data_IF_860040219312
#
_entry.id   IF_860040219312
#
_cell.length_a   1.000
_cell.length_b   1.000
_cell.length_c   1.000
_cell.angle_alpha   90.00
_cell.angle_beta   90.00
_cell.angle_gamma   90.00
#
_symmetry.space_group_name_H-M   'P 1'
#
loop_
_entity.id
_entity.type
_entity.pdbx_description
1 polymer ?
#
# COMPACT_ATOMS: atom_id res chain seq x y z
N UNK A 1 15.56 -53.14 -48.68
CA UNK A 1 15.72 -51.31 -48.94
C UNK A 1 14.81 -50.83 -47.36
N UNK A 2 15.42 -50.51 -46.88
CA UNK A 2 15.55 -49.63 -45.30
C UNK A 2 15.90 -48.66 -45.61
N UNK A 3 15.24 -47.70 -45.71
CA UNK A 3 15.09 -45.99 -45.81
C UNK A 3 15.00 -45.35 -44.40
N UNK A 4 16.18 -45.25 -43.75
CA UNK A 4 16.60 -44.61 -42.74
C UNK A 4 16.21 -43.33 -42.71
N UNK A 5 14.69 -43.34 -42.49
CA UNK A 5 14.07 -42.05 -41.57
C UNK A 5 15.24 -41.22 -40.15
N UNK A 6 16.36 -40.55 -40.95
CA UNK A 6 16.94 -39.26 -39.64
C UNK A 6 15.98 -38.10 -39.45
N UNK A 7 15.75 -38.34 -38.48
CA UNK A 7 14.89 -37.18 -37.73
C UNK A 7 15.96 -36.49 -37.24
N UNK A 8 16.67 -35.26 -37.97
CA UNK A 8 17.70 -34.52 -37.43
C UNK A 8 16.70 -33.20 -36.23
N UNK A 9 16.17 -33.70 -35.20
CA UNK A 9 16.32 -33.01 -34.47
C UNK A 9 17.34 -31.66 -34.09
N UNK A 10 17.45 -30.60 -34.54
CA UNK A 10 18.11 -29.76 -34.50
C UNK A 10 18.08 -29.10 -32.75
N UNK A 11 19.14 -29.89 -32.31
CA UNK A 11 19.47 -29.42 -30.82
C UNK A 11 18.74 -27.50 -30.70
N UNK A 12 17.81 -27.52 -30.49
CA UNK A 12 17.46 -25.66 -30.05
C UNK A 12 18.70 -25.09 -28.76
N UNK A 13 18.93 -24.65 -29.90
CA UNK A 13 20.08 -23.57 -29.42
C UNK A 13 19.65 -22.35 -28.54
N UNK A 14 19.76 -22.46 -27.51
CA UNK A 14 19.45 -21.01 -26.41
C UNK A 14 19.78 -20.06 -26.84
N UNK A 15 21.12 -19.70 -27.54
CA UNK A 15 21.53 -18.48 -27.79
C UNK A 15 20.67 -18.21 -29.60
N UNK A 16 20.10 -19.07 -29.88
CA UNK A 16 19.42 -18.69 -30.91
C UNK A 16 17.64 -17.93 -30.45
N UNK A 17 17.35 -17.86 -29.65
CA UNK A 17 15.91 -17.34 -29.17
C UNK A 17 15.50 -16.50 -29.90
N UNK A 18 15.16 -15.80 -30.32
CA UNK A 18 14.35 -14.53 -30.60
C UNK A 18 14.11 -13.06 -29.75
N UNK A 19 14.37 -12.46 -30.27
CA UNK A 19 13.98 -11.06 -28.52
C UNK A 19 13.08 -11.50 -28.38
N UNK A 20 11.53 -11.57 -28.47
CA UNK A 20 10.46 -11.10 -27.55
C UNK A 20 10.62 -11.96 -26.68
N UNK A 21 10.67 -13.71 -26.97
CA UNK A 21 11.25 -14.50 -25.66
C UNK A 21 11.93 -14.02 -24.84
N UNK A 22 13.32 -13.57 -25.33
CA UNK A 22 14.37 -13.05 -24.53
C UNK A 22 13.63 -12.22 -23.40
N UNK A 23 13.35 -10.77 -23.98
CA UNK A 23 13.14 -9.81 -23.46
C UNK A 23 12.13 -9.95 -22.35
N UNK A 24 10.92 -10.84 -22.46
CA UNK A 24 9.88 -11.65 -21.35
C UNK A 24 10.73 -12.44 -20.27
N UNK A 25 11.87 -13.38 -20.49
CA UNK A 25 12.54 -13.79 -19.58
C UNK A 25 13.44 -12.80 -18.88
N UNK A 26 14.03 -11.67 -18.62
CA UNK A 26 14.67 -10.77 -18.29
C UNK A 26 13.65 -10.06 -17.21
N UNK A 27 12.21 -9.81 -17.93
CA UNK A 27 10.84 -9.52 -17.11
C UNK A 27 10.88 -10.45 -15.74
N UNK A 28 11.50 -11.49 -15.97
CA UNK A 28 11.11 -12.39 -14.90
C UNK A 28 12.19 -12.38 -13.40
N UNK A 29 13.32 -11.77 -14.02
CA UNK A 29 14.75 -11.80 -13.44
C UNK A 29 15.28 -10.61 -12.26
N UNK A 30 15.61 -11.12 -11.40
CA UNK A 30 16.74 -9.63 -10.37
C UNK A 30 17.50 -9.00 -11.38
N UNK A 31 18.37 -8.02 -10.76
CA UNK A 31 19.02 -7.05 -11.80
C UNK A 31 20.00 -8.27 -11.56
N UNK A 32 20.50 -8.60 -10.85
CA UNK A 32 21.49 -9.18 -10.67
C UNK A 32 21.58 -10.33 -11.87
N UNK A 33 20.93 -11.21 -11.78
CA UNK A 33 20.65 -12.25 -12.96
C UNK A 33 20.66 -11.79 -14.35
N UNK A 34 19.72 -10.68 -14.26
CA UNK A 34 19.83 -10.07 -15.82
C UNK A 34 21.25 -9.49 -16.20
N UNK A 35 21.86 -9.06 -15.48
CA UNK A 35 23.18 -8.54 -15.94
C UNK A 35 24.10 -9.74 -16.26
N UNK A 36 23.73 -10.99 -15.35
CA UNK A 36 25.16 -12.27 -15.17
C UNK A 36 24.52 -12.84 -16.97
N UNK A 37 22.73 -12.73 -17.26
CA UNK A 37 22.44 -13.23 -17.85
C UNK A 37 23.23 -12.57 -19.45
N UNK A 38 22.63 -11.12 -19.43
CA UNK A 38 23.52 -10.81 -20.19
C UNK A 38 24.99 -10.60 -21.14
N UNK A 39 25.74 -11.65 -20.46
CA UNK A 39 27.12 -11.87 -20.34
C UNK A 39 27.65 -13.22 -21.17
N UNK A 40 26.34 -14.11 -21.11
CA UNK A 40 26.48 -15.33 -21.60
C UNK A 40 26.19 -15.38 -23.17
N UNK A 41 25.74 -14.89 -23.89
CA UNK A 41 26.62 -14.67 -25.55
C UNK A 41 25.74 -12.98 -26.35
N UNK A 42 25.97 -12.63 -26.91
CA UNK A 42 25.59 -11.53 -28.19
C UNK A 42 24.14 -11.24 -28.30
N UNK A 43 23.27 -12.48 -28.47
CA UNK A 43 22.19 -12.06 -28.21
C UNK A 43 21.35 -11.83 -27.18
N UNK A 44 21.66 -11.97 -26.07
CA UNK A 44 21.26 -12.20 -24.52
C UNK A 44 22.23 -10.70 -24.11
N UNK A 45 22.76 -10.49 -24.44
CA UNK A 45 23.36 -8.74 -24.32
C UNK A 45 22.38 -7.88 -25.31
N UNK A 46 22.15 -8.37 -26.28
CA UNK A 46 21.18 -7.35 -27.24
C UNK A 46 19.98 -7.14 -26.22
N UNK A 47 19.28 -8.25 -25.97
CA UNK A 47 17.76 -8.45 -25.24
C UNK A 47 18.22 -7.50 -24.14
N UNK A 48 19.21 -7.54 -23.41
CA UNK A 48 19.36 -6.57 -22.02
C UNK A 48 18.95 -5.46 -22.30
N UNK A 49 20.25 -5.40 -23.39
CA UNK A 49 20.00 -3.64 -24.03
C UNK A 49 18.37 -2.96 -24.87
N UNK A 50 17.83 -4.04 -24.69
CA UNK A 50 16.25 -3.64 -25.19
C UNK A 50 15.05 -2.48 -24.55
N UNK A 51 15.02 -1.34 -25.18
CA UNK A 51 13.78 -0.60 -24.68
C UNK A 51 12.68 -1.80 -23.40
N UNK A 52 12.30 -2.58 -23.52
CA UNK A 52 11.21 -3.32 -23.20
C UNK A 52 11.91 -3.56 -21.90
N UNK A 53 13.17 -3.93 -21.77
CA UNK A 53 13.95 -4.62 -19.86
C UNK A 53 13.75 -3.33 -18.94
N UNK A 54 14.09 -1.90 -19.96
CA UNK A 54 14.41 -1.15 -19.12
C UNK A 54 13.18 -0.04 -18.95
N UNK A 55 12.35 -0.28 -19.22
CA UNK A 55 10.79 0.32 -19.27
C UNK A 55 10.75 0.55 -17.70
N UNK A 56 10.99 -0.37 -17.03
CA UNK A 56 10.46 -0.33 -15.62
C UNK A 56 12.11 -0.30 -14.60
N UNK A 57 12.38 1.19 -14.31
CA UNK A 57 13.85 1.16 -13.37
C UNK A 57 13.60 1.42 -12.07
N UNK A 58 14.12 0.82 -11.19
CA UNK A 58 14.43 1.16 -9.77
C UNK A 58 15.53 1.62 -9.20
N UNK A 59 15.31 3.00 -8.87
CA UNK A 59 16.97 3.26 -8.12
C UNK A 59 16.63 3.34 -6.73
N UNK A 60 17.61 2.69 -6.87
CA UNK A 60 17.97 1.59 -5.25
C UNK A 60 19.17 1.56 -5.06
N UNK A 61 19.91 2.53 -4.10
CA UNK A 61 21.21 2.19 -3.95
C UNK A 61 21.29 1.61 -2.54
N UNK A 62 22.01 0.43 -2.38
CA UNK A 62 22.87 -0.32 -1.14
C UNK A 62 24.19 0.27 -0.81
N UNK A 63 24.46 -0.02 0.43
CA UNK A 63 25.68 0.29 1.04
C UNK A 63 27.27 0.27 0.39
N UNK A 64 26.99 -1.45 0.17
CA UNK A 64 28.17 -1.95 -1.33
C UNK A 64 28.09 -1.11 -1.83
N UNK A 65 27.34 -0.29 -2.90
CA UNK A 65 27.18 0.48 -3.86
C UNK A 65 27.58 1.77 -3.50
N UNK A 66 27.03 2.68 -2.71
CA UNK A 66 27.47 3.63 -1.94
C UNK A 66 28.71 3.65 -1.61
N UNK A 67 29.59 3.03 -0.99
CA UNK A 67 30.80 2.40 -0.38
C UNK A 67 31.85 2.68 -1.50
N UNK A 68 31.90 2.21 -3.31
CA UNK A 68 32.55 2.42 -4.16
C UNK A 68 32.72 4.08 -4.81
N UNK A 69 34.16 4.13 -5.08
CA UNK A 69 34.10 5.81 -5.49
C UNK A 69 33.54 5.95 -7.14
N UNK A 70 33.12 4.43 -7.78
CA UNK A 70 31.81 5.08 -9.13
C UNK A 70 30.95 3.95 -8.62
N UNK A 71 29.69 4.79 -8.41
CA UNK A 71 28.70 4.29 -8.22
C UNK A 71 28.21 3.31 -9.89
N UNK A 72 28.25 2.43 -9.76
CA UNK A 72 27.64 1.15 -11.30
C UNK A 72 26.36 2.07 -11.56
N UNK A 73 25.27 1.98 -10.25
CA UNK A 73 23.83 2.40 -11.03
C UNK A 73 23.91 3.74 -11.99
N UNK A 74 24.98 4.33 -12.08
CA UNK A 74 24.79 5.75 -12.43
C UNK A 74 25.06 5.52 -14.37
N UNK A 75 26.27 4.23 -14.08
CA UNK A 75 26.81 4.02 -15.16
C UNK A 75 25.41 3.62 -16.20
N UNK A 76 23.99 2.92 -15.53
CA UNK A 76 23.35 2.25 -16.11
C UNK A 76 21.85 3.77 -16.51
N UNK A 77 22.32 4.32 -15.67
CA UNK A 77 21.13 5.65 -15.84
C UNK A 77 21.27 6.03 -17.42
N UNK A 78 22.85 6.85 -17.34
CA UNK A 78 23.45 7.34 -18.49
C UNK A 78 23.07 6.63 -19.70
N UNK A 79 23.66 5.03 -19.55
CA UNK A 79 23.22 4.63 -20.79
C UNK A 79 22.20 4.38 -21.28
N UNK A 80 20.61 4.02 -19.97
CA UNK A 80 19.51 3.55 -20.73
C UNK A 80 18.22 4.48 -20.25
N UNK A 81 18.51 5.21 -19.75
CA UNK A 81 17.47 6.46 -18.94
C UNK A 81 16.89 6.83 -20.44
N UNK A 82 16.82 7.13 -21.92
CA UNK A 82 16.15 7.09 -23.12
C UNK A 82 15.09 6.53 -22.67
N UNK A 83 14.95 5.31 -22.14
CA UNK A 83 14.32 4.33 -22.16
C UNK A 83 13.26 3.93 -21.19
N UNK A 84 13.46 4.59 -20.12
CA UNK A 84 12.79 4.57 -18.78
C UNK A 84 11.13 5.38 -18.95
N UNK A 85 10.40 4.76 -18.41
CA UNK A 85 8.40 5.11 -18.38
C UNK A 85 8.36 4.75 -16.94
N UNK A 86 8.64 3.80 -16.02
CA UNK A 86 8.27 4.21 -14.86
C UNK A 86 9.42 3.86 -14.11
N UNK A 87 9.63 4.77 -13.02
CA UNK A 87 10.71 5.06 -11.98
C UNK A 87 10.17 4.67 -10.29
N UNK A 88 10.78 4.09 -9.84
CA UNK A 88 10.74 4.21 -8.40
C UNK A 88 11.84 4.78 -7.71
N UNK A 89 12.32 5.10 -6.84
CA UNK A 89 12.94 5.91 -6.22
C UNK A 89 12.98 5.23 -4.82
N UNK A 90 14.30 4.78 -4.30
CA UNK A 90 13.89 4.10 -2.71
C UNK A 90 15.27 4.25 -2.05
N UNK A 91 14.91 4.60 -0.66
CA UNK A 91 15.67 4.92 0.04
C UNK A 91 16.46 3.81 0.75
N UNK A 92 16.95 3.15 1.08
CA UNK A 92 17.26 1.88 2.10
C UNK A 92 18.09 2.54 3.31
N UNK A 93 17.53 2.46 4.13
CA UNK A 93 18.48 2.59 6.08
C UNK A 93 19.72 2.64 5.74
N UNK A 94 20.42 3.25 6.13
CA UNK A 94 21.90 2.86 6.54
C UNK A 94 22.03 3.91 7.66
N UNK A 95 22.51 3.50 8.76
CA UNK A 95 23.12 3.87 9.33
C UNK A 95 24.96 4.56 9.59
N UNK A 96 25.52 4.72 8.29
CA UNK A 96 26.51 5.22 7.95
C UNK A 96 26.21 6.85 7.58
N UNK A 97 26.59 7.62 8.47
CA UNK A 97 26.03 9.23 7.91
C UNK A 97 26.89 9.23 6.43
N UNK A 98 28.07 9.22 5.75
CA UNK A 98 29.13 9.41 5.32
C UNK A 98 28.22 8.98 3.65
N UNK A 99 27.28 7.56 3.50
CA UNK A 99 26.93 6.82 2.64
C UNK A 99 25.52 7.60 2.37
N UNK A 100 24.49 8.55 3.45
CA UNK A 100 23.72 9.14 3.33
C UNK A 100 23.86 10.16 2.30
N UNK A 101 25.26 11.03 2.54
CA UNK A 101 25.43 12.43 1.73
C UNK A 101 26.04 11.79 0.59
N UNK A 102 26.81 10.49 0.34
CA UNK A 102 27.26 9.76 -1.24
C UNK A 102 25.86 9.50 -2.16
N UNK A 103 24.54 8.88 -0.70
CA UNK A 103 23.05 8.74 -1.60
C UNK A 103 22.13 10.29 -2.33
N UNK A 104 22.44 10.93 -1.25
CA UNK A 104 22.16 12.26 -1.65
C UNK A 104 22.64 13.23 -3.31
N UNK A 105 24.17 12.94 -3.32
CA UNK A 105 24.48 13.31 -4.51
C UNK A 105 24.24 12.59 -5.51
N UNK A 106 23.96 11.26 -5.54
CA UNK A 106 23.32 10.49 -6.52
C UNK A 106 22.04 10.86 -6.86
N UNK A 107 21.09 11.02 -6.18
CA UNK A 107 19.59 11.29 -6.16
C UNK A 107 19.70 12.66 -6.79
N UNK A 108 20.78 13.66 -6.54
CA UNK A 108 20.45 14.45 -6.95
C UNK A 108 21.06 14.66 -8.58
N UNK A 109 22.08 14.01 -8.71
CA UNK A 109 22.21 13.67 -10.24
C UNK A 109 21.70 12.91 -10.97
N UNK A 110 20.76 11.92 -10.18
CA UNK A 110 19.68 10.99 -10.81
C UNK A 110 18.63 11.63 -11.41
N UNK A 111 18.17 12.74 -10.40
CA UNK A 111 16.85 13.74 -10.64
C UNK A 111 16.97 14.50 -11.95
N UNK A 112 18.53 15.15 -12.19
CA UNK A 112 18.86 15.83 -13.04
C UNK A 112 19.28 15.16 -14.42
N UNK A 113 19.16 13.95 -14.47
CA UNK A 113 19.32 12.58 -15.69
C UNK A 113 17.95 12.99 -15.99
N UNK A 114 17.14 12.74 -15.05
CA UNK A 114 15.46 12.59 -15.96
C UNK A 114 14.86 13.74 -16.25
N UNK A 115 15.33 14.84 -15.39
CA UNK A 115 14.69 16.28 -15.70
C UNK A 115 15.09 16.48 -17.42
N UNK A 116 16.26 16.84 -18.02
CA UNK A 116 16.81 16.93 -19.06
C UNK A 116 16.44 16.30 -20.28
N UNK A 117 15.27 14.90 -19.88
CA UNK A 117 15.63 14.19 -21.14
C UNK A 117 14.50 13.25 -21.53
N UNK A 118 13.19 13.21 -20.22
CA UNK A 118 12.75 12.11 -20.58
C UNK A 118 11.12 12.52 -20.13
N UNK A 119 10.43 11.57 -20.29
CA UNK A 119 9.18 12.31 -20.35
C UNK A 119 8.10 10.81 -19.78
N UNK A 120 8.40 10.41 -18.13
CA UNK A 120 7.82 9.47 -17.68
C UNK A 120 6.07 9.06 -18.09
N UNK A 121 5.73 8.33 -17.35
CA UNK A 121 4.71 7.63 -17.52
C UNK A 121 4.22 7.83 -15.87
N UNK A 122 4.90 7.03 -15.25
CA UNK A 122 4.96 6.97 -13.47
C UNK A 122 6.33 7.45 -12.77
N UNK A 123 5.97 7.93 -11.68
CA UNK A 123 7.07 7.89 -10.42
C UNK A 123 6.61 7.90 -9.28
N UNK A 124 7.25 6.81 -8.45
CA UNK A 124 7.61 6.71 -6.81
C UNK A 124 8.41 6.81 -6.09
N UNK A 125 8.28 7.98 -4.69
CA UNK A 125 8.79 8.28 -3.65
C UNK A 125 9.03 7.43 -3.00
N UNK A 126 9.75 6.24 -1.79
CA UNK A 126 10.04 6.02 -0.94
C UNK A 126 10.70 6.05 0.25
N UNK A 127 10.50 5.99 1.25
CA UNK A 127 11.44 6.08 2.84
C UNK A 127 12.30 7.10 2.88
N UNK A 128 11.70 8.16 2.08
CA UNK A 128 12.72 9.65 2.40
C UNK A 128 12.73 10.20 3.93
N UNK A 129 11.28 9.85 5.08
CA UNK A 129 11.85 10.34 6.11
C UNK A 129 12.87 9.95 6.99
N UNK A 130 13.48 8.70 6.71
CA UNK A 130 14.42 7.54 7.40
C UNK A 130 15.60 8.49 7.01
N UNK A 131 15.85 9.71 6.40
CA UNK A 131 17.25 10.20 6.10
C UNK A 131 17.28 11.73 6.80
N UNK A 132 15.91 12.11 5.87
CA UNK A 132 15.44 14.13 6.34
C UNK A 132 16.20 14.44 7.41
N UNK A 133 15.89 14.30 8.59
CA UNK A 133 16.93 14.60 10.13
C UNK A 133 18.24 14.35 10.06
N UNK A 134 18.79 13.30 8.86
CA UNK A 134 19.91 12.90 9.31
C UNK A 134 21.24 13.81 8.15
N UNK A 135 20.38 14.76 7.64
CA UNK A 135 21.16 15.61 6.51
C UNK A 135 21.06 17.20 7.00
N UNK A 136 22.16 18.05 6.04
CA UNK A 136 22.11 19.61 6.47
C UNK A 136 20.64 19.77 5.83
N UNK A 137 20.27 21.05 6.43
CA UNK A 137 19.46 21.67 5.47
C UNK A 137 19.61 21.74 3.99
N UNK A 138 20.99 22.45 3.70
CA UNK A 138 21.35 23.02 2.28
C UNK A 138 21.09 21.67 1.39
N UNK A 139 21.64 20.71 1.76
CA UNK A 139 21.15 19.13 1.11
C UNK A 139 19.77 18.77 1.11
N UNK A 140 18.86 19.20 2.12
CA UNK A 140 17.69 18.90 1.81
C UNK A 140 16.90 20.22 1.02
N UNK A 141 17.28 21.17 0.83
CA UNK A 141 16.89 22.21 -0.12
C UNK A 141 17.26 21.53 -1.69
N UNK A 142 18.22 20.92 -1.58
CA UNK A 142 18.97 20.60 -3.09
C UNK A 142 18.23 19.25 -3.14
N UNK A 143 17.67 18.52 -3.14
CA UNK A 143 17.02 17.05 -2.96
C UNK A 143 15.69 18.15 -3.02
N UNK A 144 15.14 18.74 -2.45
CA UNK A 144 13.23 19.37 -2.93
C UNK A 144 13.59 19.90 -3.75
N UNK A 145 14.21 20.87 -3.87
CA UNK A 145 14.56 21.92 -5.64
C UNK A 145 15.03 20.67 -6.65
N UNK A 146 15.46 19.93 -6.50
CA UNK A 146 15.90 19.00 -7.45
C UNK A 146 14.63 18.01 -7.68
N UNK A 147 13.94 17.68 -7.23
CA UNK A 147 12.30 17.04 -7.44
C UNK A 147 11.15 17.76 -8.03
N UNK A 148 11.49 19.21 -7.29
CA UNK A 148 10.56 20.54 -7.88
C UNK A 148 10.53 20.54 -9.90
N UNK A 149 12.40 20.61 -9.80
CA UNK A 149 12.89 20.84 -11.35
C UNK A 149 12.35 19.24 -12.19
N UNK A 150 12.32 18.04 -11.59
CA UNK A 150 12.45 17.03 -12.04
C UNK A 150 10.66 17.19 -12.46
N UNK A 151 9.70 17.06 -11.66
CA UNK A 151 8.46 16.97 -11.46
C UNK A 151 8.03 18.28 -12.92
N UNK A 152 8.38 19.27 -12.84
CA UNK A 152 8.21 20.60 -13.21
C UNK A 152 8.54 19.72 -14.96
N UNK A 153 9.46 19.26 -14.87
CA UNK A 153 9.69 19.14 -16.44
C UNK A 153 8.94 18.02 -17.18
N UNK A 154 8.48 17.13 -16.32
CA UNK A 154 7.47 16.36 -17.04
C UNK A 154 5.78 16.45 -16.87
N UNK A 155 5.63 16.50 -18.44
CA UNK A 155 3.95 16.91 -19.06
C UNK A 155 2.92 15.67 -18.93
N UNK A 156 3.47 14.61 -19.00
CA UNK A 156 3.09 12.93 -19.36
C UNK A 156 2.87 11.88 -18.25
N UNK A 157 3.05 12.84 -16.90
CA UNK A 157 2.64 11.66 -15.68
C UNK A 157 1.21 11.37 -15.64
N UNK A 158 1.11 10.29 -15.83
CA UNK A 158 -0.48 9.33 -15.15
C UNK A 158 -0.24 9.29 -13.85
N UNK A 159 0.16 8.54 -13.11
CA UNK A 159 0.94 8.29 -11.75
C UNK A 159 1.88 8.90 -10.92
N UNK A 160 1.69 9.38 -10.23
CA UNK A 160 2.32 9.95 -8.57
C UNK A 160 2.71 9.31 -7.67
N UNK A 161 3.57 8.94 -6.60
CA UNK A 161 3.36 8.42 -5.59
C UNK A 161 4.50 9.14 -4.37
N UNK A 162 4.00 9.32 -3.94
CA UNK A 162 4.36 9.88 -2.55
C UNK A 162 4.27 8.92 -1.54
N UNK A 163 5.17 8.01 -0.90
CA UNK A 163 5.47 7.25 0.48
C UNK A 163 6.31 7.81 1.56
N UNK A 164 5.55 8.29 2.66
CA UNK A 164 6.00 9.06 3.70
C UNK A 164 7.49 9.43 3.59
N UNK A 165 6.91 11.10 2.63
CA UNK A 165 8.35 11.70 2.66
C UNK A 165 8.86 12.70 3.88
N UNK A 166 7.57 13.12 4.13
CA UNK A 166 7.69 13.94 5.55
C UNK A 166 8.18 14.80 4.94
N UNK A 167 7.96 15.78 4.19
CA UNK A 167 8.58 17.03 3.40
C UNK A 167 8.29 17.87 4.94
N UNK A 168 8.74 19.31 4.42
CA UNK A 168 8.66 20.42 4.97
C UNK A 168 7.04 20.91 4.64
N UNK A 169 6.56 21.70 5.20
CA UNK A 169 4.99 22.44 4.15
C UNK A 169 5.49 23.21 3.09
N UNK A 170 6.07 24.04 3.06
CA UNK A 170 6.56 24.68 1.53
C UNK A 170 7.38 24.12 1.03
N UNK A 171 8.10 23.56 0.98
CA UNK A 171 8.90 22.19 -0.14
C UNK A 171 7.85 21.17 -0.61
N UNK A 172 6.77 20.83 0.35
CA UNK A 172 5.99 19.94 -0.18
C UNK A 172 4.81 20.57 -1.05
N UNK A 173 4.08 21.39 -0.42
CA UNK A 173 3.51 22.31 -1.24
C UNK A 173 4.17 23.22 -2.98
N UNK A 174 5.23 23.16 -2.54
CA UNK A 174 6.28 23.86 -4.50
C UNK A 174 6.22 22.70 -5.01
N UNK A 175 6.71 20.87 -4.52
CA UNK A 175 6.51 20.17 -5.13
C UNK A 175 5.21 19.78 -6.20
N UNK A 176 3.90 19.89 -5.11
CA UNK A 176 2.92 19.83 -5.52
C UNK A 176 2.41 20.75 -6.71
N UNK A 177 2.69 21.81 -6.40
CA UNK A 177 2.54 22.69 -7.54
C UNK A 177 3.05 22.42 -8.77
N UNK A 178 4.16 22.10 -8.58
CA UNK A 178 5.03 21.99 -10.16
C UNK A 178 4.85 20.97 -11.07
N UNK A 179 4.50 20.13 -9.93
CA UNK A 179 4.00 18.66 -10.75
C UNK A 179 2.52 18.64 -11.19
N UNK A 180 1.39 19.37 -10.36
CA UNK A 180 0.15 19.32 -11.00
C UNK A 180 0.18 20.10 -12.33
N UNK A 181 1.07 21.67 -12.24
CA UNK A 181 0.91 22.95 -13.32
C UNK A 181 1.39 21.70 -14.37
N UNK A 182 2.33 21.42 -14.52
CA UNK A 182 2.70 20.59 -16.26
C UNK A 182 2.36 19.09 -15.89
N UNK A 183 1.16 18.55 -15.27
CA UNK A 183 0.86 17.48 -15.60
C UNK A 183 -0.56 17.51 -15.50
N UNK A 184 -1.21 18.73 -15.20
CA UNK A 184 -2.76 19.04 -14.81
C UNK A 184 -3.41 17.81 -15.80
N UNK A 185 -3.20 17.34 -16.92
CA UNK A 185 -3.96 17.07 -18.26
C UNK A 185 -3.76 15.32 -18.11
N UNK A 186 -2.96 15.03 -17.57
CA UNK A 186 -2.74 13.40 -17.47
C UNK A 186 -2.20 12.78 -16.13
N UNK A 187 -2.40 13.28 -15.19
CA UNK A 187 -2.51 12.64 -13.83
C UNK A 187 -3.80 12.43 -13.30
N UNK A 188 -3.67 10.91 -13.50
CA UNK A 188 -4.77 9.85 -13.37
C UNK A 188 -4.74 9.48 -12.02
N UNK A 189 -3.63 8.84 -11.44
CA UNK A 189 -3.19 8.42 -9.77
C UNK A 189 -2.31 9.21 -9.09
N UNK A 190 -2.28 9.42 -7.54
CA UNK A 190 -2.06 10.48 -6.90
C UNK A 190 -1.81 9.91 -5.86
N UNK A 191 -0.38 9.87 -4.98
CA UNK A 191 -0.44 9.15 -3.26
C UNK A 191 -0.09 10.59 -2.68
N UNK A 192 -0.40 10.64 -1.98
CA UNK A 192 0.29 11.91 -1.39
C UNK A 192 0.42 11.59 0.45
N UNK A 193 0.41 9.98 1.19
CA UNK A 193 0.56 9.42 1.82
C UNK A 193 1.60 9.75 2.85
N UNK A 194 1.49 10.12 3.79
CA UNK A 194 2.70 11.39 4.74
C UNK A 194 3.44 12.60 3.73
N UNK A 195 3.13 13.58 2.38
CA UNK A 195 3.45 13.93 1.75
C UNK A 195 4.20 15.22 2.74
N UNK A 196 3.38 15.69 3.83
CA UNK A 196 4.13 16.93 4.58
C UNK A 196 3.61 16.36 6.12
N UNK A 197 5.20 16.73 6.79
CA UNK A 197 5.14 16.51 8.49
C UNK A 197 3.47 17.01 9.06
N UNK A 198 2.92 16.62 9.98
CA UNK A 198 1.95 17.67 10.56
C UNK A 198 2.19 18.38 11.41
N UNK A 199 2.23 19.71 10.59
CA UNK A 199 2.55 20.57 12.06
C UNK A 199 1.15 20.88 12.71
N UNK A 200 1.21 21.30 13.53
CA UNK A 200 0.17 21.35 14.74
C UNK A 200 -0.39 22.96 14.49
N UNK A 201 0.43 23.58 14.27
CA UNK A 201 0.02 25.20 13.55
C UNK A 201 -0.23 25.13 12.09
N UNK A 202 -1.53 26.17 11.89
CA UNK A 202 -1.83 26.38 10.84
C UNK A 202 -2.84 25.43 9.98
N UNK A 203 -2.67 23.97 10.41
CA UNK A 203 -3.53 23.26 9.66
C UNK A 203 -4.58 23.15 8.66
N UNK A 204 -5.53 24.19 8.88
CA UNK A 204 -7.02 24.37 8.07
C UNK A 204 -6.63 24.86 7.27
N UNK A 205 -5.38 26.17 7.16
CA UNK A 205 -5.14 27.04 5.97
C UNK A 205 -4.07 25.95 4.56
N UNK A 206 -3.59 25.74 5.82
CA UNK A 206 -2.39 24.83 4.80
C UNK A 206 -3.24 23.34 4.03
N UNK A 207 -4.20 22.47 4.86
CA UNK A 207 -5.13 21.73 3.90
C UNK A 207 -5.83 22.36 2.96
N UNK A 208 -6.22 23.58 3.24
CA UNK A 208 -7.63 23.98 2.18
C UNK A 208 -6.40 24.27 1.05
N UNK A 209 -4.75 25.11 0.65
CA UNK A 209 -3.99 24.98 -0.21
C UNK A 209 -3.95 23.34 -0.88
N UNK A 210 -3.50 22.44 -0.08
CA UNK A 210 -3.21 21.40 -0.84
C UNK A 210 -4.40 20.53 -1.47
N UNK A 211 -5.45 20.74 -0.80
CA UNK A 211 -6.90 20.27 -1.95
C UNK A 211 -7.32 21.22 -2.46
N UNK A 212 -6.79 22.01 -2.84
CA UNK A 212 -7.26 23.19 -4.01
C UNK A 212 -6.64 22.75 -5.05
N UNK A 213 -5.68 22.48 -5.00
CA UNK A 213 -4.38 21.91 -5.83
C UNK A 213 -4.63 20.71 -6.54
N UNK A 214 -4.87 19.48 -5.57
CA UNK A 214 -5.72 17.96 -5.92
C UNK A 214 -6.53 18.54 -6.68
N UNK A 215 -7.85 18.63 -6.23
CA UNK A 215 -9.03 18.88 -6.72
C UNK A 215 -8.78 20.15 -7.64
N UNK A 216 -7.88 20.84 -8.45
CA UNK A 216 -7.33 21.26 -9.10
C UNK A 216 -7.28 20.82 -10.12
N UNK A 217 -6.95 19.25 -10.65
CA UNK A 217 -6.87 17.99 -11.30
C UNK A 217 -7.96 17.21 -12.24
N UNK A 218 -8.47 17.69 -13.11
CA UNK A 218 -9.71 17.08 -14.12
C UNK A 218 -9.56 15.62 -14.59
N UNK A 219 -8.64 15.27 -14.66
CA UNK A 219 -8.39 13.86 -15.14
C UNK A 219 -7.72 13.18 -13.71
N UNK A 220 -8.21 13.21 -12.78
CA UNK A 220 -7.68 12.06 -11.18
C UNK A 220 -8.79 11.41 -10.93
N UNK A 221 -8.89 9.91 -11.20
CA UNK A 221 -9.38 9.01 -10.89
C UNK A 221 -9.33 8.29 -9.77
N UNK A 222 -8.13 8.49 -8.53
CA UNK A 222 -7.67 7.59 -7.72
C UNK A 222 -6.54 8.76 -7.31
N UNK A 223 -6.97 8.90 -5.93
CA UNK A 223 -6.39 10.10 -4.54
C UNK A 223 -6.49 9.19 -3.46
N UNK A 224 -5.11 8.67 -3.08
CA UNK A 224 -4.51 8.29 -1.79
C UNK A 224 -3.67 9.27 -0.92
N UNK A 225 -4.71 9.64 0.12
CA UNK A 225 -4.06 10.77 1.03
C UNK A 225 -4.11 10.44 2.65
N UNK A 226 -3.60 10.97 3.84
CA UNK A 226 -4.19 11.19 4.94
C UNK A 226 -5.01 11.65 5.32
N UNK A 227 -5.60 10.79 6.30
CA UNK A 227 -7.51 11.12 6.95
C UNK A 227 -7.13 12.67 7.38
N UNK A 228 -6.49 12.98 7.92
CA UNK A 228 -5.84 14.40 8.76
C UNK A 228 -5.99 15.44 7.62
N UNK A 229 -5.38 15.31 6.12
CA UNK A 229 -5.83 16.27 5.24
C UNK A 229 -7.08 16.55 4.83
N UNK A 230 -7.90 15.38 4.74
CA UNK A 230 -9.34 15.60 4.97
C UNK A 230 -10.01 16.60 5.57
N UNK A 231 -10.35 17.63 5.12
CA UNK A 231 -11.08 18.60 5.81
C UNK A 231 -12.03 18.50 5.22
N UNK A 232 -13.41 19.78 6.26
CA UNK A 232 -14.61 20.23 5.45
C UNK A 232 -14.40 21.00 4.69
N UNK A 233 -13.41 21.84 3.88
CA UNK A 233 -13.21 22.43 3.11
C UNK A 233 -13.26 21.70 1.81
N UNK A 234 -13.14 20.47 1.64
CA UNK A 234 -13.58 20.02 0.43
C UNK A 234 -15.10 20.08 0.29
N UNK A 235 -15.52 20.43 0.94
CA UNK A 235 -17.42 20.61 0.80
C UNK A 235 -17.94 21.71 2.00
N UNK A 236 -17.34 22.87 2.69
CA UNK A 236 -18.01 23.26 3.65
C UNK A 236 -18.06 24.56 3.51
N UNK A 237 -17.44 24.86 2.32
CA UNK A 237 -17.54 26.43 1.91
C UNK A 237 -19.30 26.31 1.63
N UNK A 238 -20.14 26.52 3.42
CA UNK A 238 -21.52 27.07 3.03
C UNK A 238 -21.66 28.16 2.04
N UNK A 239 -21.57 28.43 1.24
CA UNK A 239 -22.23 28.95 0.42
C UNK A 239 -22.15 27.91 -1.10
N UNK A 240 -23.11 28.61 -1.62
CA UNK A 240 -23.60 28.28 -3.33
C UNK A 240 -22.38 28.39 -4.12
N UNK A 241 -21.19 28.07 -4.20
CA UNK A 241 -20.13 28.50 -5.40
C UNK A 241 -20.72 27.08 -6.42
N UNK A 242 -21.63 27.48 -7.19
CA UNK A 242 -21.61 27.22 -8.31
C UNK A 242 -20.83 27.19 -9.47
N UNK A 243 -19.50 27.45 -8.88
CA UNK A 243 -18.17 27.07 -9.69
C UNK A 243 -17.54 25.55 -8.92
N UNK A 244 -17.83 25.45 -7.62
CA UNK A 244 -17.16 24.26 -6.87
C UNK A 244 -17.72 22.84 -7.47
N UNK A 245 -19.64 23.35 -7.60
CA UNK A 245 -20.11 22.07 -8.60
C UNK A 245 -19.96 21.76 -9.96
N UNK A 246 -20.39 22.86 -10.64
CA UNK A 246 -19.28 22.92 -11.68
C UNK A 246 -17.82 22.15 -12.12
N UNK A 247 -17.01 21.98 -10.94
CA UNK A 247 -15.81 21.89 -10.75
C UNK A 247 -16.29 20.52 -11.04
N UNK A 248 -16.81 20.16 -10.14
CA UNK A 248 -17.18 18.19 -9.58
C UNK A 248 -17.85 17.69 -10.55
N UNK A 249 -18.99 18.10 -11.49
CA UNK A 249 -19.39 17.82 -12.32
C UNK A 249 -18.60 17.29 -13.83
N UNK A 250 -17.51 17.80 -13.73
CA UNK A 250 -16.85 17.04 -15.01
C UNK A 250 -15.53 16.38 -14.33
N UNK A 251 -15.44 16.01 -12.86
CA UNK A 251 -14.70 14.92 -12.54
C UNK A 251 -14.34 13.13 -12.57
N UNK A 252 -13.66 12.46 -12.80
CA UNK A 252 -13.88 11.34 -12.90
C UNK A 252 -13.28 10.56 -11.38
N UNK A 253 -13.49 10.99 -10.28
CA UNK A 253 -12.82 10.55 -8.68
C UNK A 253 -13.51 9.39 -9.02
N UNK A 254 -13.26 8.63 -9.08
CA UNK A 254 -13.90 7.04 -8.43
C UNK A 254 -13.23 6.35 -7.43
N UNK A 255 -11.75 6.43 -7.05
CA UNK A 255 -11.35 5.88 -5.59
C UNK A 255 -10.58 7.00 -4.73
N UNK A 256 -11.16 6.49 -3.47
CA UNK A 256 -10.68 7.13 -2.41
C UNK A 256 -9.94 6.69 -1.81
N UNK A 257 -8.44 6.65 -0.84
CA UNK A 257 -7.96 5.91 -0.33
C UNK A 257 -7.31 6.61 0.64
N UNK A 258 -7.37 6.36 2.13
CA UNK A 258 -7.33 6.94 3.21
C UNK A 258 -6.34 6.47 4.28
N UNK A 259 -5.60 7.07 4.81
CA UNK A 259 -4.64 6.60 5.94
C UNK A 259 -4.80 7.51 7.26
N UNK A 260 -5.14 6.39 8.19
CA UNK A 260 -4.89 7.48 9.61
C UNK A 260 -4.09 6.06 9.84
N UNK A 261 -3.41 6.84 11.34
CA UNK A 261 -2.36 6.55 12.28
C UNK A 261 -2.05 6.97 13.03
N UNK A 262 -2.62 6.54 14.60
CA UNK A 262 -2.60 7.60 15.66
C UNK A 262 -1.07 7.64 16.04
N UNK A 263 -0.20 7.17 15.83
CA UNK A 263 1.20 7.54 16.17
C UNK A 263 1.91 8.91 15.95
N UNK A 264 1.46 9.08 14.47
CA UNK A 264 1.65 10.29 13.63
C UNK A 264 0.42 11.36 14.03
N UNK A 265 -0.65 11.16 13.98
CA UNK A 265 -2.06 11.91 13.75
C UNK A 265 -3.03 12.05 14.63
N UNK A 266 -2.66 12.85 16.21
CA UNK A 266 -3.48 13.15 17.09
C UNK A 266 -5.37 13.88 15.92
N UNK A 267 -6.27 13.29 16.60
CA UNK A 267 -7.64 13.40 16.42
C UNK A 267 -8.04 15.18 16.88
N UNK A 268 -7.74 15.31 17.99
CA UNK A 268 -8.21 16.71 18.36
C UNK A 268 -7.77 18.01 17.42
N UNK A 269 -7.03 17.90 16.51
CA UNK A 269 -6.59 18.45 15.62
C UNK A 269 -7.83 18.86 14.20
N UNK A 270 -8.63 18.03 13.78
CA UNK A 270 -9.32 18.69 12.53
C UNK A 270 -10.42 17.71 12.67
N UNK A 271 -11.34 18.00 11.63
CA UNK A 271 -12.67 17.97 12.36
C UNK A 271 -13.32 16.81 11.06
N UNK A 272 -12.06 15.92 10.14
CA UNK A 272 -13.23 14.94 9.10
C UNK A 272 -14.11 15.38 8.60
N UNK A 273 -14.88 14.55 7.83
CA UNK A 273 -15.99 14.25 6.80
C UNK A 273 -17.17 13.90 7.77
N UNK A 274 -18.32 14.57 7.78
CA UNK A 274 -19.39 13.99 8.12
C UNK A 274 -20.09 12.77 7.41
N UNK A 275 -21.13 12.57 8.12
CA UNK A 275 -22.03 11.51 7.44
C UNK A 275 -22.89 12.39 6.07
N UNK A 276 -22.97 13.38 5.94
CA UNK A 276 -23.75 14.26 5.42
C UNK A 276 -22.96 14.60 4.15
N UNK A 277 -21.40 14.81 4.29
CA UNK A 277 -20.75 15.15 3.56
C UNK A 277 -20.27 13.73 2.31
N UNK A 278 -19.91 12.39 3.16
CA UNK A 278 -20.09 11.78 2.19
C UNK A 278 -21.13 11.30 1.41
N UNK A 279 -22.30 11.13 1.74
CA UNK A 279 -23.82 11.26 1.10
C UNK A 279 -23.87 12.27 -0.17
N UNK A 280 -23.58 13.47 -0.06
CA UNK A 280 -23.10 14.43 -1.31
C UNK A 280 -22.42 13.63 -1.95
N UNK A 281 -20.56 12.73 -1.38
CA UNK A 281 -19.73 12.57 -2.29
C UNK A 281 -19.90 11.83 -3.23
N UNK A 282 -21.56 10.48 -2.57
CA UNK A 282 -21.50 9.60 -3.25
C UNK A 282 -22.89 10.03 -4.43
N UNK A 283 -23.56 11.12 -4.28
CA UNK A 283 -24.41 11.89 -5.18
C UNK A 283 -24.11 12.30 -6.36
N UNK A 284 -22.47 13.28 -6.14
CA UNK A 284 -21.82 13.17 -6.97
C UNK A 284 -21.11 12.74 -7.83
N UNK A 285 -20.34 11.73 -7.18
CA UNK A 285 -19.70 10.73 -8.04
C UNK A 285 -20.51 8.95 -7.55
N UNK A 286 -21.23 8.55 -8.37
CA UNK A 286 -22.32 7.39 -7.82
C UNK A 286 -21.02 6.39 -7.72
N UNK A 287 -20.08 6.58 -8.83
CA UNK A 287 -19.22 5.17 -8.74
C UNK A 287 -18.11 5.03 -7.45
N UNK A 288 -18.34 6.28 -6.70
CA UNK A 288 -17.00 5.92 -5.61
C UNK A 288 -16.68 5.20 -5.10
N UNK A 289 -15.54 4.67 -4.76
CA UNK A 289 -15.17 3.50 -3.69
C UNK A 289 -13.82 4.43 -2.88
N UNK A 290 -14.17 3.91 -1.54
CA UNK A 290 -13.31 4.42 -0.53
C UNK A 290 -12.66 2.97 -0.27
N UNK A 291 -11.57 3.00 0.30
CA UNK A 291 -10.80 2.08 0.84
C UNK A 291 -9.65 3.18 2.05
N UNK A 292 -9.88 2.43 3.69
CA UNK A 292 -9.28 3.02 4.85
C UNK A 292 -8.58 2.00 5.23
N UNK A 293 -7.26 2.54 5.49
CA UNK A 293 -6.04 2.01 5.98
C UNK A 293 -5.94 2.96 7.62
N UNK A 294 -6.09 1.84 8.33
CA UNK A 294 -6.18 2.54 9.68
C UNK A 294 -5.23 2.02 10.65
N UNK A 295 -4.31 2.15 11.45
CA UNK A 295 -4.03 1.78 12.24
C UNK A 295 -4.16 2.32 13.53
N UNK A 296 -4.39 1.72 14.31
CA UNK A 296 -4.70 2.60 15.78
C UNK A 296 -4.24 1.83 17.12
N UNK A 297 -3.41 2.44 17.75
CA UNK A 297 -3.10 1.48 19.34
C UNK A 297 -3.28 1.43 20.34
N UNK A 298 -4.31 2.96 20.52
CA UNK A 298 -5.10 3.09 21.62
C UNK A 298 -6.19 3.57 21.21
N UNK A 299 -7.08 2.98 20.51
CA UNK A 299 -8.79 3.44 20.34
C UNK A 299 -9.63 3.50 20.77
N UNK A 300 -9.99 5.31 21.46
CA UNK A 300 -11.17 5.53 22.08
C UNK A 300 -12.45 5.14 21.45
N UNK A 301 -13.44 4.69 21.67
CA UNK A 301 -14.56 4.83 20.52
C UNK A 301 -15.09 5.90 19.68
N UNK A 302 -14.56 7.24 20.36
CA UNK A 302 -14.25 8.49 19.77
C UNK A 302 -13.89 8.65 18.48
N UNK A 303 -12.40 8.02 18.53
CA UNK A 303 -12.10 7.84 17.39
C UNK A 303 -12.33 7.28 16.42
N UNK A 304 -13.01 5.74 16.43
CA UNK A 304 -13.69 5.28 15.71
C UNK A 304 -14.80 5.45 15.20
N UNK A 305 -15.51 6.27 15.73
CA UNK A 305 -16.89 7.25 15.61
C UNK A 305 -16.78 8.34 14.70
N UNK A 306 -15.60 8.50 14.73
CA UNK A 306 -15.07 9.80 13.64
C UNK A 306 -14.30 9.11 12.36
N UNK A 307 -13.70 7.96 12.61
CA UNK A 307 -12.79 7.61 11.25
C UNK A 307 -13.87 7.06 10.39
N UNK A 308 -15.21 6.35 11.01
CA UNK A 308 -16.09 5.52 10.04
C UNK A 308 -17.78 5.86 10.36
N UNK A 309 -18.30 6.51 9.59
CA UNK A 309 -19.26 7.63 9.84
C UNK A 309 -20.41 7.02 8.79
N UNK A 310 -21.63 7.16 9.14
CA UNK A 310 -22.53 6.58 7.90
C UNK A 310 -22.70 6.95 7.17
N UNK A 311 -23.06 6.45 5.34
CA UNK A 311 -22.76 6.45 3.87
C UNK A 311 -21.90 6.60 3.55
N UNK A 312 -20.26 6.40 4.61
CA UNK A 312 -19.23 6.46 3.50
C UNK A 312 -19.34 5.13 2.69
N UNK A 313 -19.03 5.08 1.34
CA UNK A 313 -18.96 3.80 0.78
C UNK A 313 -18.17 2.90 1.01
N UNK A 314 -17.24 2.68 1.88
CA UNK A 314 -16.23 1.74 2.24
C UNK A 314 -16.30 0.18 1.64
N UNK A 315 -15.81 0.53 0.81
CA UNK A 315 -15.17 -0.94 -0.30
C UNK A 315 -14.02 -1.65 0.34
N UNK A 316 -12.86 -1.51 0.72
CA UNK A 316 -12.19 -2.28 1.53
C UNK A 316 -11.43 -1.48 2.59
N UNK A 317 -11.60 -2.57 3.51
CA UNK A 317 -11.40 -1.95 5.06
C UNK A 317 -9.92 -2.60 5.64
N UNK A 318 -9.11 -1.68 5.90
CA UNK A 318 -7.54 -2.54 6.49
C UNK A 318 -7.59 -1.82 7.87
N UNK A 319 -7.76 -2.08 8.98
CA UNK A 319 -8.36 -1.90 10.25
C UNK A 319 -7.50 -2.93 11.42
N UNK A 320 -5.89 -2.16 11.72
CA UNK A 320 -5.44 -2.66 12.54
C UNK A 320 -5.35 -1.84 13.89
N UNK A 321 -5.58 -2.92 14.98
CA UNK A 321 -5.88 -2.73 16.41
C UNK A 321 -4.39 -3.16 16.73
N UNK A 322 -2.82 -2.53 17.46
CA UNK A 322 -2.33 -3.31 17.82
C UNK A 322 -2.72 -2.85 19.55
N UNK A 323 -2.12 -3.89 20.75
CA UNK A 323 -2.39 -3.29 22.07
C UNK A 323 -0.58 -3.55 22.63
N UNK A 324 0.01 -2.67 23.04
CA UNK A 324 1.12 -3.25 23.70
C UNK A 324 1.03 -3.44 24.87
N UNK A 325 1.18 -5.18 25.49
CA UNK A 325 0.67 -5.91 26.20
C UNK A 325 1.23 -5.10 27.74
N UNK A 326 2.29 -4.14 27.70
CA UNK A 326 3.29 -4.10 28.77
C UNK A 326 2.57 -2.87 29.63
N UNK A 327 2.10 -2.24 29.36
CA UNK A 327 1.47 -0.46 29.95
C UNK A 327 0.67 0.02 30.44
N UNK A 328 -0.69 -0.72 30.64
CA UNK A 328 -1.79 -0.49 31.22
C UNK A 328 -2.93 -0.89 32.26
N UNK A 329 -3.23 -0.88 33.60
CA UNK A 329 -3.90 -1.38 34.14
C UNK A 329 -5.66 -0.49 33.97
N UNK A 330 -5.43 0.44 32.91
CA UNK A 330 -6.84 1.19 32.72
C UNK A 330 -7.94 0.75 32.29
N UNK A 331 -9.16 -0.39 32.31
CA UNK A 331 -9.57 -0.42 31.98
C UNK A 331 -10.69 0.27 31.10
N UNK A 332 -10.67 1.51 31.23
CA UNK A 332 -11.46 2.01 30.79
C UNK A 332 -11.84 2.91 29.17
N UNK A 333 -10.05 2.28 28.12
CA UNK A 333 -9.80 2.52 27.31
C UNK A 333 -10.07 0.97 25.70
N UNK A 334 -11.02 0.84 26.20
CA UNK A 334 -11.26 -0.60 25.76
C UNK A 334 -12.27 -0.63 24.56
N UNK A 335 -12.41 -0.47 23.36
CA UNK A 335 -13.35 -0.88 22.08
C UNK A 335 -13.12 -2.70 21.78
N UNK A 336 -14.09 -3.02 22.49
CA UNK A 336 -14.86 -4.37 21.98
C UNK A 336 -14.60 -4.84 20.25
N UNK A 337 -14.68 -5.56 20.14
CA UNK A 337 -14.95 -6.20 18.76
C UNK A 337 -16.59 -6.38 18.19
N UNK A 338 -17.31 -6.47 19.11
CA UNK A 338 -18.50 -6.65 19.08
C UNK A 338 -19.25 -5.40 19.16
N UNK A 339 -18.63 -3.93 19.85
CA UNK A 339 -18.82 -2.77 19.26
C UNK A 339 -18.83 -2.28 18.27
N UNK A 340 -17.07 -2.75 17.66
CA UNK A 340 -17.08 -2.40 16.26
C UNK A 340 -17.60 -2.90 15.23
N UNK A 341 -17.97 -4.02 15.12
CA UNK A 341 -18.53 -5.16 13.99
C UNK A 341 -19.93 -4.10 14.10
N UNK A 342 -20.85 -3.57 15.54
CA UNK A 342 -22.00 -3.50 15.75
C UNK A 342 -21.85 -2.19 14.82
N UNK A 343 -21.11 -0.93 15.15
CA UNK A 343 -20.97 0.59 14.67
C UNK A 343 -20.55 0.25 12.39
N UNK A 344 -19.83 -0.43 12.61
CA UNK A 344 -19.44 -0.86 11.12
C UNK A 344 -21.06 -1.22 10.36
N UNK A 345 -21.80 -2.44 11.54
CA UNK A 345 -23.60 -2.30 10.60
C UNK A 345 -24.32 -1.01 11.40
N UNK A 346 -24.24 -0.31 11.59
CA UNK A 346 -25.00 1.14 12.15
C UNK A 346 -24.40 1.93 11.01
N UNK A 347 -23.17 2.00 10.30
CA UNK A 347 -22.54 2.97 9.91
C UNK A 347 -22.84 2.57 8.36
N UNK A 348 -23.61 1.03 8.00
CA UNK A 348 -23.52 0.14 6.87
C UNK A 348 -22.54 0.13 5.93
N UNK A 349 -21.38 0.05 6.56
CA UNK A 349 -20.53 -0.74 5.76
C UNK A 349 -20.61 -1.98 5.20
N UNK A 350 -21.29 -2.78 5.85
CA UNK A 350 -21.61 -4.11 5.43
C UNK A 350 -22.16 -3.94 3.93
N UNK A 351 -22.78 -3.18 3.17
CA UNK A 351 -23.48 -2.87 2.27
C UNK A 351 -22.52 -2.44 0.98
N UNK A 352 -21.25 -2.11 1.21
CA UNK A 352 -20.08 -2.08 -0.30
C UNK A 352 -19.06 -2.27 0.07
N UNK A 353 -18.61 -2.95 1.19
CA UNK A 353 -17.17 -4.00 1.95
C UNK A 353 -17.44 -5.16 1.04
N UNK A 354 -16.23 -4.97 -0.08
CA UNK A 354 -15.62 -6.09 -0.80
C UNK A 354 -14.68 -6.65 -0.06
N UNK A 355 -13.51 -6.03 0.47
CA UNK A 355 -12.37 -6.64 1.14
C UNK A 355 -12.26 -6.49 3.26
N UNK A 356 -12.29 -6.65 3.91
CA UNK A 356 -11.71 -6.84 5.09
C UNK A 356 -10.42 -7.26 5.53
N UNK A 357 -9.76 -6.70 6.38
CA UNK A 357 -8.42 -7.09 6.80
C UNK A 357 -8.72 -6.30 8.11
N UNK A 358 -8.64 -7.25 9.00
CA UNK A 358 -8.63 -7.28 10.73
C UNK A 358 -7.42 -7.37 11.59
N UNK A 359 -6.60 -6.87 12.26
CA UNK A 359 -6.04 -7.37 12.66
C UNK A 359 -6.05 -7.12 14.35
N UNK A 360 -6.24 -7.54 15.01
CA UNK A 360 -7.10 -7.92 16.31
C UNK A 360 -6.50 -8.54 17.51
N UNK A 361 -5.48 -7.86 18.71
CA UNK A 361 -5.09 -8.26 19.50
C UNK A 361 -5.81 -9.22 20.90
N UNK A 362 -7.37 -8.65 20.63
CA UNK A 362 -7.90 -9.05 21.99
C UNK A 362 -8.89 -10.15 21.45
N UNK A 363 -9.46 -11.10 22.34
CA UNK A 363 -10.27 -12.43 22.25
C UNK A 363 -11.21 -11.56 21.41
N UNK A 364 -11.63 -12.63 20.32
CA UNK A 364 -12.79 -12.40 19.41
C UNK A 364 -14.18 -13.42 19.65
N UNK A 365 -15.05 -12.23 20.09
CA UNK A 365 -16.37 -13.47 20.27
C UNK A 365 -17.00 -13.48 18.34
N UNK A 366 -17.25 -14.72 18.41
CA UNK A 366 -17.30 -15.28 17.21
C UNK A 366 -18.85 -15.06 17.09
N UNK A 367 -20.35 -14.74 18.08
CA UNK A 367 -21.50 -14.37 17.97
C UNK A 367 -21.93 -13.10 17.34
N UNK A 368 -20.95 -12.37 17.32
CA UNK A 368 -21.15 -10.79 16.54
C UNK A 368 -20.39 -10.67 14.82
N UNK A 369 -19.16 -11.53 15.04
CA UNK A 369 -18.49 -11.50 13.36
C UNK A 369 -18.79 -12.30 12.24
N UNK A 370 -19.87 -13.65 12.78
CA UNK A 370 -20.83 -14.45 12.07
C UNK A 370 -22.40 -13.34 11.46
N UNK A 371 -22.68 -12.76 12.19
CA UNK A 371 -23.76 -12.12 11.70
C UNK A 371 -23.24 -11.05 10.65
N UNK A 372 -22.23 -10.45 11.32
CA UNK A 372 -21.59 -9.37 10.34
C UNK A 372 -20.93 -9.25 8.81
N UNK A 373 -20.59 -10.40 9.09
CA UNK A 373 -19.92 -11.14 7.64
C UNK A 373 -21.21 -11.86 6.90
N UNK A 374 -22.05 -12.37 7.49
CA UNK A 374 -23.50 -12.71 6.80
C UNK A 374 -24.15 -11.10 6.25
N UNK A 375 -24.34 -10.42 6.74
CA UNK A 375 -24.39 -9.20 6.21
C UNK A 375 -24.07 -8.45 5.04
N UNK A 376 -22.96 -8.96 5.31
CA UNK A 376 -21.95 -7.97 3.86
C UNK A 376 -22.25 -9.03 2.62
N UNK A 377 -23.09 -8.58 2.23
CA UNK A 377 -23.71 -9.08 0.69
C UNK A 377 -22.55 -9.08 -0.37
N UNK A 378 -21.77 -8.05 -0.50
CA UNK A 378 -20.55 -8.20 -1.55
C UNK A 378 -18.94 -8.36 -0.77
N UNK A 379 -19.08 -9.18 -0.21
CA UNK A 379 -17.39 -9.15 0.62
C UNK A 379 -17.07 -10.64 -0.03
N UNK A 380 -15.85 -10.10 -0.76
CA UNK A 380 -14.61 -11.42 -1.56
C UNK A 380 -13.51 -11.68 -0.87
N UNK A 381 -13.06 -10.94 -0.13
CA UNK A 381 -12.11 -11.34 0.79
C UNK A 381 -12.03 -10.63 1.96
N UNK A 382 -11.46 -11.83 2.90
CA UNK A 382 -11.43 -11.41 4.23
C UNK A 382 -9.99 -12.15 4.65
N UNK A 383 -9.20 -11.51 5.54
CA UNK A 383 -7.90 -11.41 5.63
C UNK A 383 -8.32 -11.17 7.23
N UNK A 384 -7.54 -11.87 8.77
CA UNK A 384 -7.91 -11.99 9.94
C UNK A 384 -6.41 -12.57 10.48
N UNK A 385 -6.03 -11.33 11.09
CA UNK A 385 -4.71 -11.25 12.09
C UNK A 385 -4.97 -11.30 13.71
N UNK A 386 -5.29 -12.41 13.79
CA UNK A 386 -5.51 -12.58 15.37
C UNK A 386 -4.35 -13.28 16.72
N UNK A 387 -4.58 -12.15 17.74
CA UNK A 387 -3.25 -12.74 18.81
C UNK A 387 -4.27 -13.90 19.30
N UNK A 388 -5.57 -14.06 20.00
CA UNK A 388 -5.88 -14.17 20.45
C UNK A 388 -7.80 -15.13 20.04
N UNK A 389 -8.20 -16.09 20.10
CA UNK A 389 -7.48 -17.77 20.72
C UNK A 389 -8.34 -18.78 19.56
N UNK A 390 -7.88 -19.50 19.66
CA UNK A 390 -8.36 -20.68 19.02
C UNK A 390 -9.85 -21.10 18.39
N UNK A 391 -10.67 -21.21 19.60
CA UNK A 391 -11.80 -21.76 19.44
C UNK A 391 -12.82 -20.63 18.37
N UNK A 392 -12.73 -19.56 18.39
CA UNK A 392 -13.90 -18.81 17.70
C UNK A 392 -13.58 -18.83 16.20
N UNK A 393 -12.42 -19.25 15.97
CA UNK A 393 -11.93 -19.74 14.41
C UNK A 393 -12.61 -21.08 13.76
N UNK A 394 -12.35 -22.07 14.68
CA UNK A 394 -12.99 -23.06 14.70
C UNK A 394 -14.71 -23.57 14.29
N UNK A 395 -15.28 -22.26 15.28
CA UNK A 395 -16.81 -22.20 15.14
C UNK A 395 -16.94 -21.31 13.84
N UNK A 396 -16.47 -20.03 13.30
CA UNK A 396 -16.58 -19.69 12.45
C UNK A 396 -16.02 -20.54 11.31
N UNK A 397 -15.51 -21.66 10.88
CA UNK A 397 -15.27 -22.37 10.11
C UNK A 397 -16.39 -23.67 9.99
N UNK A 398 -16.94 -23.66 11.31
CA UNK A 398 -18.50 -24.27 10.98
C UNK A 398 -18.95 -23.46 10.57
N UNK A 399 -19.18 -22.54 11.11
CA UNK A 399 -20.30 -21.61 10.22
C UNK A 399 -21.09 -21.80 8.98
N UNK A 400 -19.07 -21.37 8.21
CA UNK A 400 -19.18 -21.37 6.81
C UNK A 400 -19.26 -22.57 6.06
N UNK A 401 -19.30 -23.84 6.78
CA UNK A 401 -19.92 -24.94 6.05
C UNK A 401 -21.32 -25.10 6.04
N UNK A 402 -22.37 -24.54 6.91
CA UNK A 402 -23.78 -24.00 6.90
C UNK A 402 -24.28 -22.86 6.00
N UNK A 403 -23.80 -21.97 6.50
CA UNK A 403 -24.24 -20.82 6.48
C UNK A 403 -22.85 -19.90 5.81
N UNK A 404 -22.65 -20.18 4.26
CA UNK A 404 -21.47 -19.31 3.82
C UNK A 404 -21.79 -17.86 3.25
N UNK A 405 -21.18 -16.79 3.64
CA UNK A 405 -21.79 -15.26 3.10
C UNK A 405 -21.30 -15.65 0.89
N UNK A 406 -22.26 -15.84 0.24
CA UNK A 406 -22.47 -16.01 -1.45
C UNK A 406 -21.16 -15.64 -1.64
N UNK A 407 -20.80 -14.16 -1.27
CA UNK A 407 -19.87 -13.54 -2.69
C UNK A 407 -18.53 -13.67 -2.08
N UNK A 408 -17.79 -14.44 -0.93
CA UNK A 408 -16.75 -14.67 -0.13
C UNK A 408 -16.00 -15.64 -0.74
N UNK A 409 -14.85 -15.57 -1.59
CA UNK A 409 -14.04 -16.15 -2.17
C UNK A 409 -12.66 -16.59 -1.85
N UNK A 410 -12.10 -15.62 -1.04
CA UNK A 410 -10.67 -16.00 -0.15
C UNK A 410 -10.66 -15.59 1.60
N UNK A 411 -10.13 -16.52 1.86
CA UNK A 411 -9.86 -15.99 3.32
C UNK A 411 -8.71 -16.38 4.08
N UNK A 412 -8.24 -15.16 4.81
CA UNK A 412 -7.05 -15.33 5.14
C UNK A 412 -6.85 -15.34 6.70
N UNK A 413 -6.60 -16.25 7.34
CA UNK A 413 -6.45 -16.23 9.09
C UNK A 413 -5.17 -16.76 9.13
N UNK A 414 -4.38 -15.50 10.00
CA UNK A 414 -3.41 -15.98 11.03
C UNK A 414 -3.14 -15.61 12.29
N UNK A 415 -3.33 -16.59 13.35
CA UNK A 415 -2.79 -16.59 14.71
C UNK A 415 -1.66 -16.76 15.27
N UNK A 416 -1.10 -15.47 15.92
CA UNK A 416 0.28 -15.50 16.72
C UNK A 416 -0.35 -15.69 18.26
N UNK A 417 0.89 -15.63 18.82
CA UNK A 417 1.04 -15.65 19.94
C UNK A 417 0.55 -16.73 21.41
N UNK A 418 0.18 -18.34 20.73
CA UNK A 418 -0.63 -19.27 21.19
C UNK A 418 0.78 -20.04 22.24
N UNK A 419 0.36 -19.23 23.52
CA UNK A 419 0.54 -19.36 24.85
C UNK A 419 1.21 -20.67 25.84
N UNK A 420 0.02 -21.55 25.36
CA UNK A 420 -0.14 -22.45 26.10
C UNK A 420 -0.92 -23.93 25.27
N UNK A 421 -0.06 -25.05 26.01
CA UNK A 421 -0.23 -26.34 25.47
C UNK A 421 -1.49 -26.54 25.22
N UNK A 422 -2.29 -26.02 26.03
CA UNK A 422 -3.99 -26.44 25.95
C UNK A 422 -4.37 -25.89 24.95
N UNK A 423 -4.50 -24.71 24.74
CA UNK A 423 -4.87 -23.85 23.43
C UNK A 423 -4.14 -24.76 22.27
N UNK A 424 -2.88 -24.60 21.78
CA UNK A 424 -2.29 -25.72 21.00
C UNK A 424 -2.86 -27.12 20.71
N UNK A 425 -2.70 -28.08 22.17
CA UNK A 425 -3.68 -28.99 22.04
C UNK A 425 -5.04 -29.08 21.61
N UNK A 426 -6.47 -27.80 21.45
CA UNK A 426 -7.25 -27.87 21.45
C UNK A 426 -6.86 -27.08 19.44
N UNK A 427 -6.17 -26.77 19.07
CA UNK A 427 -5.65 -26.32 17.88
C UNK A 427 -4.89 -27.76 17.05
N UNK A 428 -4.29 -28.34 17.71
CA UNK A 428 -3.55 -29.74 17.23
C UNK A 428 -4.17 -30.93 17.63
N UNK A 429 -4.83 -31.75 18.38
CA UNK A 429 -5.75 -32.38 18.42
C UNK A 429 -6.90 -32.81 17.21
N UNK A 430 -6.47 -32.00 16.60
CA UNK A 430 -7.63 -32.85 15.03
C UNK A 430 -6.89 -33.16 13.94
N UNK A 431 -5.52 -33.09 14.06
CA UNK A 431 -4.56 -33.71 12.87
C UNK A 431 -3.62 -34.54 13.42
N UNK A 432 -3.29 -35.24 12.45
CA UNK A 432 -1.90 -36.41 13.07
C UNK A 432 -0.37 -36.03 12.24
N UNK A 433 0.43 -36.33 13.02
CA UNK A 433 1.68 -36.13 13.49
C UNK A 433 2.60 -35.93 12.10
N UNK A 434 2.96 -34.41 11.53
CA UNK A 434 4.18 -34.18 10.83
C UNK A 434 4.68 -32.77 11.49
N UNK A 435 5.85 -32.31 11.18
CA UNK A 435 6.68 -31.16 12.07
C UNK A 435 7.12 -30.05 10.84
N UNK A 436 6.78 -28.89 10.98
CA UNK A 436 7.50 -27.72 10.41
C UNK A 436 6.48 -26.64 9.69
N UNK A 437 5.10 -27.08 9.49
CA UNK A 437 4.46 -26.17 9.48
C UNK A 437 3.28 -26.64 9.04
N UNK A 438 2.44 -26.71 10.97
CA UNK A 438 1.41 -27.22 11.24
C UNK A 438 -0.42 -26.67 10.87
N UNK A 439 -0.14 -27.07 9.52
CA UNK A 439 -1.58 -26.75 9.40
C UNK A 439 -2.55 -26.83 10.12
N UNK A 440 -3.47 -25.90 10.88
CA UNK A 440 -4.78 -25.98 10.82
C UNK A 440 -5.62 -26.69 10.20
N UNK A 441 -6.33 -27.55 10.92
CA UNK A 441 -7.45 -28.91 10.39
C UNK A 441 -7.95 -28.88 9.44
N UNK A 442 -7.04 -29.75 8.59
CA UNK A 442 -7.03 -29.82 7.40
C UNK A 442 -8.67 -30.20 6.68
N UNK A 443 -9.36 -31.22 7.88
CA UNK A 443 -10.72 -31.34 7.34
C UNK A 443 -11.35 -30.17 6.90
N UNK A 444 -11.87 -28.87 7.90
CA UNK A 444 -12.36 -27.55 7.67
C UNK A 444 -11.90 -27.48 5.57
N UNK A 445 -10.85 -27.23 6.36
CA UNK A 445 -9.96 -26.40 5.20
C UNK A 445 -10.43 -27.24 3.55
N UNK A 446 -10.23 -28.43 3.26
CA UNK A 446 -10.43 -29.20 2.27
C UNK A 446 -12.06 -29.12 1.97
N UNK A 447 -13.08 -29.05 3.46
CA UNK A 447 -13.96 -29.23 2.37
C UNK A 447 -14.85 -27.85 2.39
N UNK A 448 -13.92 -26.75 2.33
CA UNK A 448 -14.43 -25.12 2.31
C UNK A 448 -14.05 -25.23 0.84
N UNK A 449 -12.92 -25.35 0.60
CA UNK A 449 -12.53 -26.00 -0.85
C UNK A 449 -12.92 -26.64 -1.46
N UNK A 450 -13.02 -27.75 -1.28
CA UNK A 450 -14.20 -28.32 -2.15
C UNK A 450 -15.78 -27.62 -2.66
N UNK A 451 -15.88 -26.68 -1.82
CA UNK A 451 -17.41 -25.60 -1.95
C UNK A 451 -16.87 -24.75 -2.56
N UNK A 452 -15.47 -24.38 -2.89
CA UNK A 452 -15.20 -23.48 -4.05
C UNK A 452 -14.55 -22.11 -3.02
N UNK A 453 -14.53 -21.96 -1.70
CA UNK A 453 -13.58 -20.96 -0.43
C UNK A 453 -12.12 -21.35 -0.94
N UNK A 454 -11.76 -20.45 -1.33
CA UNK A 454 -10.01 -20.70 -1.09
C UNK A 454 -9.42 -19.89 0.74
N UNK A 455 -9.64 -20.95 1.51
CA UNK A 455 -9.05 -20.62 3.03
C UNK A 455 -7.64 -20.93 3.10
N UNK A 456 -6.45 -20.15 3.57
CA UNK A 456 -5.33 -20.20 4.11
C UNK A 456 -5.63 -19.93 5.60
N UNK A 457 -4.78 -21.17 6.23
CA UNK A 457 -4.73 -20.51 7.79
C UNK A 457 -3.43 -20.84 8.19
N UNK A 458 -2.33 -20.10 8.60
CA UNK A 458 -1.11 -20.04 8.95
C UNK A 458 -1.30 -19.68 10.43
N UNK A 459 -0.60 -20.26 11.12
CA UNK A 459 -0.46 -20.50 13.10
C UNK A 459 1.13 -20.47 13.20
N UNK A 460 1.27 -19.36 13.91
CA UNK A 460 2.50 -19.04 14.86
C UNK A 460 2.65 -18.90 16.00
N UNK A 461 3.80 -20.00 16.76
CA UNK A 461 3.78 -20.62 18.08
C UNK A 461 4.98 -19.78 18.40
N UNK A 462 4.64 -18.99 19.59
CA UNK A 462 5.94 -18.60 20.17
C UNK A 462 7.03 -19.65 20.75
N UNK A 463 8.60 -19.60 20.12
CA UNK A 463 9.37 -21.27 20.65
C UNK A 463 9.40 -20.66 22.24
N UNK A 464 8.54 -21.51 22.82
CA UNK A 464 9.04 -21.66 24.22
C UNK A 464 10.81 -21.30 24.61
N UNK A 465 10.87 -20.13 24.88
CA UNK A 465 12.31 -19.88 25.89
C UNK A 465 12.23 -20.72 27.28
N UNK A 466 12.76 -22.19 26.97
CA UNK A 466 12.82 -22.84 27.95
C UNK A 466 13.90 -22.13 28.68
N UNK A 467 14.15 -21.58 29.90
CA UNK A 467 14.75 -20.76 30.76
C UNK A 467 15.70 -21.75 31.57
N UNK A 468 16.65 -21.77 30.98
CA UNK A 468 17.76 -22.68 31.98
C UNK A 468 18.77 -21.42 32.94
#
# INVERSE_FOLDING_TARGET
MAERITSNEREVQWSDLPSPPVEKIYGFLSSTDQVNMSLVCRKWSEGYGSPAVWKTFRFVLRESQLSMDTCPVMKFVHKYSSMFQHVEIEYIHTEENHLICTWCKHLIAFLHILSSKLQLISVKFRGFCKFFHRIDTATFNDICRGIDIFLGSQHHLKRVEFHEPFFGYEEGIGILKSLTESNRESLTHLVLHGLVLPLYEEKESNVAKILSIVLGLPSLTTLEIDYSLIVEYMFASQSADVKFLKICETRVISNIILHYDDEFIDLEYFRGLTSIDWRLLKELYPNLQVECNFTITYPTWQEVEFLIVPNMPITQLNFTYEYELDLSDDANYYIDIDGLLNHFLACKTNDHLASLHLTWTKPVQVSTLIPFLLACSKLKVLQLFLVHPANGTILLMKSWLKNRPESLKKVFIEISDIKNDDDYTILMNFTTKSAILKRFCPEYVHRLELMGLNVKVDLYVEPIFLDR
#
